data_IF_742079069490
#
_entry.id   IF_742079069490
#
_cell.length_a   1.000
_cell.length_b   1.000
_cell.length_c   1.000
_cell.angle_alpha   90.00
_cell.angle_beta   90.00
_cell.angle_gamma   90.00
#
_symmetry.space_group_name_H-M   'P 1'
#
loop_
_entity.id
_entity.type
_entity.pdbx_description
1 polymer ?
#
# COMPACT_ATOMS: atom_id res chain seq x y z
N UNK A 1 -14.73 1.11 -14.32
CA UNK A 1 -13.19 1.28 -13.92
C UNK A 1 -13.27 0.01 -12.96
N UNK A 2 -12.08 -0.92 -12.81
CA UNK A 2 -12.21 -1.87 -11.76
C UNK A 2 -10.57 -1.62 -11.52
N UNK A 3 -10.59 -2.16 -10.17
CA UNK A 3 -9.36 -2.71 -9.58
C UNK A 3 -8.70 -3.95 -10.43
N UNK A 4 -7.74 -4.21 -10.99
CA UNK A 4 -6.62 -5.23 -11.16
C UNK A 4 -5.71 -5.60 -10.35
N UNK A 5 -5.79 -6.72 -10.38
CA UNK A 5 -4.30 -7.16 -9.35
C UNK A 5 -3.83 -8.61 -9.84
N UNK A 6 -2.64 -8.48 -10.29
CA UNK A 6 -1.61 -8.92 -10.86
C UNK A 6 -0.92 -9.58 -9.58
N UNK A 7 -0.88 -10.90 -10.11
CA UNK A 7 -0.32 -12.05 -9.13
C UNK A 7 0.66 -12.57 -9.57
N UNK A 8 2.29 -12.58 -9.55
CA UNK A 8 2.93 -12.89 -10.05
C UNK A 8 4.42 -13.58 -9.50
N UNK A 9 5.31 -14.15 -10.13
CA UNK A 9 6.64 -13.83 -9.18
C UNK A 9 7.68 -12.42 -9.60
N UNK A 10 7.99 -12.19 -8.23
CA UNK A 10 8.50 -10.95 -8.38
C UNK A 10 10.16 -10.76 -8.06
N UNK A 11 10.35 -12.17 -8.05
CA UNK A 11 11.98 -12.74 -7.37
C UNK A 11 13.14 -12.05 -8.58
N UNK A 12 12.77 -11.44 -9.79
CA UNK A 12 13.73 -11.43 -10.75
C UNK A 12 13.81 -9.53 -10.94
N UNK A 13 12.88 -9.09 -10.07
CA UNK A 13 13.25 -7.41 -10.18
C UNK A 13 14.42 -7.09 -9.33
N UNK A 14 15.46 -6.43 -9.89
CA UNK A 14 16.68 -6.01 -10.16
C UNK A 14 17.12 -5.25 -8.67
N UNK A 15 16.18 -5.32 -7.69
CA UNK A 15 16.53 -4.30 -6.53
C UNK A 15 17.04 -4.99 -5.91
N UNK A 16 17.75 -4.70 -5.05
CA UNK A 16 18.72 -5.07 -3.08
C UNK A 16 18.16 -5.67 -2.46
N UNK A 17 16.31 -5.48 -2.50
CA UNK A 17 15.67 -6.42 -1.66
C UNK A 17 14.50 -7.23 -2.06
N UNK A 18 14.11 -7.73 -1.67
CA UNK A 18 12.73 -9.18 -2.10
C UNK A 18 11.49 -7.48 -2.14
N UNK A 19 11.22 -7.41 -3.06
CA UNK A 19 9.88 -7.03 -3.63
C UNK A 19 8.83 -8.09 -3.27
N UNK A 20 7.95 -7.19 -1.99
CA UNK A 20 6.71 -8.35 -2.22
C UNK A 20 5.32 -7.96 -2.76
N UNK A 21 5.17 -6.69 -3.09
CA UNK A 21 4.14 -6.39 -3.99
C UNK A 21 4.20 -4.77 -4.38
N UNK A 22 3.86 -3.53 -5.06
CA UNK A 22 3.65 -2.74 -5.73
C UNK A 22 2.14 -2.46 -5.76
N UNK A 23 2.14 -0.91 -5.89
CA UNK A 23 0.53 -0.23 -6.62
C UNK A 23 1.40 1.02 -6.85
N UNK A 24 0.62 1.54 -7.66
CA UNK A 24 0.78 3.04 -8.22
C UNK A 24 -0.19 3.84 -7.34
N UNK A 25 0.30 4.86 -6.71
CA UNK A 25 -0.35 6.17 -6.08
C UNK A 25 -1.65 6.84 -6.93
N UNK A 26 -2.51 7.39 -6.56
CA UNK A 26 -3.25 7.96 -7.47
C UNK A 26 -2.71 9.35 -8.13
N UNK A 27 -2.78 9.54 -9.01
CA UNK A 27 -2.23 10.46 -9.97
C UNK A 27 -0.76 10.46 -10.34
N UNK A 28 -0.05 9.32 -10.02
CA UNK A 28 1.19 9.25 -10.61
C UNK A 28 1.30 8.52 -11.84
N UNK A 29 -0.12 7.62 -12.50
CA UNK A 29 0.01 7.86 -13.74
C UNK A 29 -1.16 8.88 -14.01
N UNK A 30 -1.10 9.42 -13.81
CA UNK A 30 -1.65 10.45 -14.07
C UNK A 30 -1.09 11.49 -15.01
N UNK A 31 -1.67 11.04 -16.69
CA UNK A 31 -2.14 11.88 -17.58
C UNK A 31 -3.67 11.36 -17.90
N UNK A 32 -4.41 11.94 -17.21
CA UNK A 32 -5.41 11.49 -17.46
C UNK A 32 -6.07 11.36 -19.35
N UNK A 33 -5.77 11.88 -19.71
CA UNK A 33 -5.83 12.11 -21.56
C UNK A 33 -4.90 11.10 -22.05
N UNK A 34 -3.59 10.38 -21.02
CA UNK A 34 -2.71 9.11 -21.86
C UNK A 34 -3.24 7.91 -21.59
N UNK A 35 -4.02 7.15 -21.90
CA UNK A 35 -4.74 6.49 -21.74
C UNK A 35 -3.54 4.87 -21.63
N UNK A 36 -1.99 5.27 -22.52
CA UNK A 36 -1.74 4.41 -22.44
C UNK A 36 -0.73 3.60 -21.19
N UNK A 37 -0.64 4.28 -20.28
CA UNK A 37 -0.83 3.33 -19.02
C UNK A 37 -1.55 3.09 -17.91
N UNK A 38 -2.72 2.97 -17.95
CA UNK A 38 -4.31 2.80 -17.91
C UNK A 38 -3.85 1.93 -17.20
N UNK A 39 -3.60 0.63 -17.96
CA UNK A 39 -2.82 -1.32 -18.12
C UNK A 39 -2.29 -1.39 -16.47
N UNK A 40 -1.51 -0.29 -16.01
CA UNK A 40 -0.53 0.18 -14.83
C UNK A 40 -1.29 -0.02 -13.72
N UNK A 41 -2.53 0.34 -13.69
CA UNK A 41 -3.40 0.72 -12.82
C UNK A 41 -4.02 -0.35 -12.14
N UNK A 42 -3.17 -0.60 -10.76
CA UNK A 42 -4.09 -1.80 -9.80
C UNK A 42 -2.83 -2.49 -9.21
N UNK A 43 -2.94 -3.26 -8.65
CA UNK A 43 -1.86 -3.98 -7.92
C UNK A 43 -1.47 -4.57 -8.02
N UNK A 44 0.42 -4.49 -7.95
CA UNK A 44 1.08 -6.35 -8.30
C UNK A 44 1.48 -7.11 -7.02
N UNK A 45 1.55 -7.91 -6.59
CA UNK A 45 1.63 -8.92 -5.47
C UNK A 45 2.55 -9.92 -6.35
N UNK A 46 3.96 -10.47 -5.00
CA UNK A 46 4.39 -11.94 -5.35
C UNK A 46 3.26 -13.00 -4.81
N UNK A 47 3.21 -13.93 -5.94
CA UNK A 47 2.24 -14.96 -5.56
C UNK A 47 2.57 -15.51 -3.70
N UNK A 48 3.37 -15.89 -3.16
CA UNK A 48 4.03 -16.07 -1.92
C UNK A 48 3.84 -14.96 -1.06
N UNK A 49 2.97 -14.02 -1.14
CA UNK A 49 2.80 -12.86 0.01
C UNK A 49 1.21 -12.36 -0.68
N UNK A 50 0.27 -13.19 -1.30
CA UNK A 50 -0.81 -12.98 -2.15
C UNK A 50 -1.92 -14.34 -1.30
N UNK A 51 -2.36 -13.96 0.46
CA UNK A 51 -2.95 -14.73 1.00
C UNK A 51 -1.99 -15.26 2.30
N UNK A 52 -3.00 -16.58 2.97
CA UNK A 52 -2.16 -17.24 3.84
C UNK A 52 -2.10 -18.53 3.50
N UNK A 53 -2.73 -18.81 2.66
CA UNK A 53 -2.78 -20.73 1.84
C UNK A 53 -1.82 -20.79 0.88
N UNK A 54 -1.89 -22.59 0.88
CA UNK A 54 -0.54 -22.97 0.05
C UNK A 54 0.77 -22.86 -0.31
N UNK A 55 1.56 -21.87 -0.94
CA UNK A 55 2.85 -21.46 -0.88
C UNK A 55 3.24 -19.94 -0.20
N UNK A 56 1.65 -19.05 0.01
CA UNK A 56 2.37 -18.24 0.65
C UNK A 56 1.84 -18.52 2.41
N UNK A 57 1.62 -19.80 2.43
CA UNK A 57 1.18 -20.18 3.99
C UNK A 57 2.61 -20.01 4.96
N UNK A 58 3.70 -20.16 4.04
CA UNK A 58 5.02 -20.59 4.43
C UNK A 58 5.43 -18.96 5.37
N UNK A 59 5.40 -17.85 4.46
CA UNK A 59 5.93 -16.53 3.94
C UNK A 59 5.33 -15.08 4.60
N UNK A 60 3.70 -15.58 4.38
CA UNK A 60 2.56 -14.81 4.27
C UNK A 60 1.88 -14.23 5.31
N UNK A 61 1.51 -13.26 6.12
CA UNK A 61 0.53 -13.32 6.91
C UNK A 61 -0.56 -12.65 6.13
N UNK A 62 -0.62 -12.23 4.80
CA UNK A 62 -1.71 -12.24 3.94
C UNK A 62 -2.17 -11.11 4.01
N UNK A 63 -1.00 -10.24 4.44
CA UNK A 63 -1.27 -8.11 4.19
C UNK A 63 -0.90 -7.76 3.22
N UNK A 64 -0.08 -7.86 2.97
CA UNK A 64 0.89 -7.32 1.88
C UNK A 64 -0.25 -7.02 0.70
N UNK A 65 -1.65 -7.19 0.28
CA UNK A 65 -2.70 -6.87 -0.40
C UNK A 65 -3.45 -5.64 -0.14
N UNK A 66 -3.47 -5.80 1.28
CA UNK A 66 -4.05 -4.35 2.24
C UNK A 66 -2.64 -3.21 2.19
N UNK A 67 -1.73 -3.54 2.23
CA UNK A 67 -0.38 -3.12 2.30
C UNK A 67 -0.92 -1.91 0.60
N UNK A 68 -0.47 -2.79 -0.39
CA UNK A 68 -0.81 -2.31 -1.61
C UNK A 68 -2.24 -1.46 -1.73
N UNK A 69 -3.19 -2.14 -1.27
CA UNK A 69 -4.37 -1.00 -1.51
C UNK A 69 -4.61 -0.18 -1.21
N UNK A 70 -3.20 0.61 0.46
CA UNK A 70 -2.91 1.45 1.00
C UNK A 70 -2.57 2.51 0.25
N UNK A 71 -1.31 2.10 -1.10
CA UNK A 71 -0.91 2.78 -1.99
C UNK A 71 -2.02 3.24 -3.05
N UNK A 72 -2.72 2.33 -3.51
CA UNK A 72 -3.83 2.38 -4.43
C UNK A 72 -4.53 3.31 -4.05
N UNK A 73 -5.03 3.73 -2.92
CA UNK A 73 -5.90 4.74 -2.43
C UNK A 73 -5.29 5.70 -1.72
N UNK A 74 -3.99 6.16 -2.14
CA UNK A 74 -2.98 7.33 -1.92
C UNK A 74 -2.26 7.03 -0.93
N UNK A 75 -2.57 6.23 0.46
CA UNK A 75 -1.58 6.29 1.41
C UNK A 75 0.34 6.12 1.15
N UNK A 76 0.91 7.14 1.87
CA UNK A 76 2.44 6.45 1.79
C UNK A 76 2.72 5.63 2.88
N UNK A 77 3.94 5.25 3.56
CA UNK A 77 4.30 4.65 4.16
C UNK A 77 4.19 5.52 5.80
N UNK A 78 4.21 4.71 6.55
CA UNK A 78 3.93 5.48 8.26
C UNK A 78 5.88 6.00 8.56
N UNK A 79 6.57 5.49 7.68
CA UNK A 79 7.83 6.19 8.08
C UNK A 79 8.53 7.03 7.16
N UNK A 80 9.58 7.73 7.85
CA UNK A 80 10.06 8.76 6.68
C UNK A 80 10.97 8.00 5.30
N UNK A 81 10.97 8.14 4.21
CA UNK A 81 11.43 7.80 3.09
C UNK A 81 12.83 8.76 2.98
N UNK A 82 13.29 10.13 3.47
CA UNK A 82 14.37 10.83 3.17
C UNK A 82 15.73 10.19 3.87
N UNK A 83 16.77 10.26 3.53
CA UNK A 83 17.84 10.56 3.99
C UNK A 83 18.74 11.30 4.11
N UNK A 84 19.72 11.66 4.75
CA UNK A 84 20.40 12.77 5.13
C UNK A 84 21.89 12.50 3.94
N UNK A 85 22.98 13.47 3.69
CA UNK A 85 23.74 13.23 3.17
C UNK A 85 24.82 12.33 3.30
N UNK A 86 24.70 11.60 4.52
CA UNK A 86 25.31 10.02 4.82
C UNK A 86 24.93 9.24 4.39
N UNK A 87 23.68 9.07 4.13
CA UNK A 87 22.45 7.87 3.85
C UNK A 87 21.93 7.44 4.79
N UNK A 88 21.88 8.08 5.94
CA UNK A 88 21.11 7.59 7.44
C UNK A 88 19.78 8.26 6.90
N UNK A 89 18.55 7.62 7.66
CA UNK A 89 17.19 7.65 7.91
C UNK A 89 17.10 9.07 8.90
N UNK A 90 16.32 9.84 8.17
CA UNK A 90 15.58 10.96 8.99
C UNK A 90 14.32 11.09 9.20
N UNK A 91 14.16 11.89 10.34
CA UNK A 91 12.59 12.41 11.18
C UNK A 91 12.52 13.31 9.83
N UNK A 92 10.90 12.71 9.90
CA UNK A 92 10.17 13.80 8.54
C UNK A 92 9.11 14.01 8.75
N UNK A 93 8.07 15.10 8.42
CA UNK A 93 6.86 15.50 8.49
C UNK A 93 6.22 15.04 7.81
N UNK A 94 5.48 13.64 8.34
CA UNK A 94 4.29 13.02 7.70
C UNK A 94 3.61 13.44 7.02
N UNK A 95 3.47 14.50 7.26
CA UNK A 95 1.91 16.04 6.91
C UNK A 95 2.38 16.56 5.37
N UNK A 96 3.70 16.27 5.06
CA UNK A 96 4.23 17.18 4.24
C UNK A 96 4.15 15.85 2.86
N UNK A 97 3.33 15.16 2.72
CA UNK A 97 2.95 14.25 1.37
C UNK A 97 2.43 14.69 0.85
N UNK A 98 3.24 15.18 -0.83
CA UNK A 98 3.27 16.05 -1.45
C UNK A 98 2.19 15.36 -3.18
N UNK A 99 1.85 14.06 -2.21
CA UNK A 99 0.65 13.32 -3.36
C UNK A 99 -0.46 12.95 -2.86
N UNK A 100 -0.97 13.54 -2.12
CA UNK A 100 -2.70 13.45 -2.32
C UNK A 100 -3.28 13.50 -0.40
N UNK A 101 -2.74 13.63 0.38
CA UNK A 101 -3.67 13.95 1.07
C UNK A 101 -2.60 13.96 3.25
N UNK A 102 -2.85 15.16 3.53
CA UNK A 102 -2.33 14.82 5.06
C UNK A 102 -3.06 13.87 5.68
N UNK A 103 -1.84 12.98 6.48
CA UNK A 103 -2.05 11.96 7.57
C UNK A 103 -1.66 12.71 8.54
N UNK A 104 -2.36 13.32 9.18
CA UNK A 104 -1.99 13.78 10.72
C UNK A 104 -1.94 12.85 11.41
N UNK A 105 -1.93 12.03 11.83
CA UNK A 105 -2.79 11.62 13.10
C UNK A 105 -1.65 10.00 13.22
N UNK A 106 -0.73 9.68 11.93
CA UNK A 106 0.41 8.76 12.33
C UNK A 106 1.49 9.49 12.67
N UNK A 107 2.55 8.71 13.78
CA UNK A 107 3.70 9.76 14.59
C UNK A 107 4.57 9.76 13.74
N UNK A 108 5.77 10.46 13.66
CA UNK A 108 7.23 10.94 12.92
C UNK A 108 7.89 9.82 13.40
N UNK A 109 7.93 8.93 12.53
CA UNK A 109 9.01 7.25 12.62
C UNK A 109 9.52 7.77 11.20
N UNK A 110 11.50 7.42 11.63
CA UNK A 110 12.66 7.10 10.84
C UNK A 110 12.99 6.00 10.59
N UNK A 111 12.72 5.10 11.03
CA UNK A 111 13.30 4.01 10.45
C UNK A 111 12.22 2.41 10.83
N UNK A 112 12.51 1.88 9.39
CA UNK A 112 11.80 0.77 8.94
C UNK A 112 11.77 -0.36 9.86
N UNK A 113 10.76 -0.51 10.55
CA UNK A 113 10.43 -1.68 11.73
C UNK A 113 9.98 -3.17 10.62
N UNK A 114 11.00 -4.13 10.11
CA UNK A 114 10.44 -5.23 10.25
C UNK A 114 10.39 -6.67 11.25
N UNK A 115 10.19 -6.11 11.97
CA UNK A 115 9.75 -7.52 13.54
C UNK A 115 8.38 -7.61 12.97
N UNK A 116 8.02 -8.20 14.33
CA UNK A 116 6.66 -8.81 15.10
C UNK A 116 5.59 -8.13 15.82
N UNK A 117 4.89 -7.04 15.20
CA UNK A 117 4.38 -6.23 16.17
C UNK A 117 3.39 -7.17 17.86
N UNK A 118 3.50 -6.16 18.54
CA UNK A 118 2.92 -7.28 20.14
C UNK A 118 3.16 -6.19 21.21
N UNK A 119 2.15 -6.61 21.86
CA UNK A 119 2.12 -5.49 23.16
C UNK A 119 3.64 -5.11 23.84
N UNK A 120 4.10 -5.87 23.33
CA UNK A 120 5.78 -4.98 23.92
C UNK A 120 6.67 -4.36 22.96
N UNK A 121 6.16 -3.93 21.75
CA UNK A 121 6.64 -3.39 20.42
C UNK A 121 6.43 -2.11 21.19
N UNK A 122 7.81 -1.08 21.27
CA UNK A 122 7.77 0.39 22.08
C UNK A 122 8.92 1.02 21.40
N UNK A 123 8.95 0.74 19.53
CA UNK A 123 9.46 1.85 18.65
C UNK A 123 9.78 3.26 19.09
N UNK A 124 10.25 4.36 18.73
CA UNK A 124 10.03 5.55 19.25
C UNK A 124 11.24 6.06 18.64
N UNK A 125 10.73 6.77 17.04
CA UNK A 125 12.47 6.60 16.33
C UNK A 125 12.54 8.16 16.43
N UNK A 126 11.47 9.11 16.24
CA UNK A 126 11.17 10.49 15.77
C UNK A 126 10.48 11.43 17.39
N UNK A 127 10.77 12.69 17.28
CA UNK A 127 9.89 13.32 18.51
C UNK A 127 8.89 14.04 17.88
N UNK A 128 7.79 13.64 17.90
CA UNK A 128 6.67 14.00 17.21
C UNK A 128 6.29 15.40 17.53
N UNK A 129 6.52 15.98 18.93
CA UNK A 129 6.78 17.55 19.35
C UNK A 129 7.54 18.15 18.20
N UNK A 130 8.66 17.79 17.44
CA UNK A 130 8.72 18.34 16.35
C UNK A 130 9.12 18.41 14.99
N UNK A 131 7.77 17.33 14.50
CA UNK A 131 7.57 16.99 13.05
C UNK A 131 5.92 16.80 13.23
N UNK A 132 4.93 16.97 14.32
CA UNK A 132 3.52 17.19 14.16
C UNK A 132 3.12 18.22 14.61
N UNK A 133 2.20 18.70 14.28
CA UNK A 133 1.02 19.66 14.80
C UNK A 133 -0.05 19.31 15.76
N UNK A 134 -0.54 18.07 15.72
CA UNK A 134 -1.32 17.50 16.42
C UNK A 134 -0.79 17.11 17.86
N UNK A 135 0.28 16.05 17.87
CA UNK A 135 0.79 15.36 18.70
C UNK A 135 0.84 16.32 19.83
N UNK A 136 0.56 16.36 21.00
CA UNK A 136 0.91 17.00 22.12
C UNK A 136 1.49 16.18 23.05
N UNK A 137 2.14 15.02 22.88
CA UNK A 137 3.35 14.34 23.59
C UNK A 137 3.53 13.86 22.40
N UNK A 138 5.06 13.16 22.59
CA UNK A 138 6.04 12.46 22.00
C UNK A 138 5.35 10.77 21.63
N UNK A 139 4.98 9.77 20.93
CA UNK A 139 4.04 8.88 20.99
C UNK A 139 5.13 7.88 20.60
N UNK A 140 4.55 6.87 20.51
CA UNK A 140 5.44 5.41 19.91
C UNK A 140 5.05 5.43 18.42
N UNK A 141 6.04 5.19 17.48
CA UNK A 141 5.76 4.68 16.21
C UNK A 141 4.53 3.56 15.81
N UNK A 142 3.75 4.14 14.90
CA UNK A 142 2.54 2.86 14.67
C UNK A 142 3.21 1.90 13.58
N UNK A 143 4.12 1.28 13.98
CA UNK A 143 4.59 -0.12 13.48
C UNK A 143 3.59 -0.98 13.22
N UNK A 144 2.12 -0.99 14.09
CA UNK A 144 0.72 -1.93 13.63
C UNK A 144 0.27 -1.30 12.35
N UNK A 145 0.28 -0.16 11.67
CA UNK A 145 -0.26 0.18 10.51
C UNK A 145 0.01 -0.76 9.50
N UNK A 146 -0.80 -0.81 8.44
CA UNK A 146 -1.10 -1.75 7.71
C UNK A 146 -0.28 -0.77 6.22
N UNK A 147 0.73 0.32 6.58
CA UNK A 147 1.60 0.80 5.59
C UNK A 147 3.22 1.23 6.53
N UNK A 148 3.07 0.51 7.49
CA UNK A 148 4.11 0.01 7.79
C UNK A 148 5.15 -1.38 7.16
N UNK A 149 6.31 -1.56 7.38
CA UNK A 149 7.09 -3.23 7.12
C UNK A 149 6.83 -3.96 7.73
N UNK A 150 6.23 -3.80 9.55
CA UNK A 150 5.89 -4.52 10.11
C UNK A 150 5.15 -6.07 10.12
N UNK A 151 5.65 -7.01 10.66
CA UNK A 151 4.85 -7.99 10.42
C UNK A 151 3.44 -8.04 11.02
N UNK A 152 2.75 -8.68 10.87
CA UNK A 152 1.53 -8.81 12.03
C UNK A 152 0.87 -7.15 12.13
N UNK A 153 0.73 -6.50 11.48
CA UNK A 153 0.06 -5.28 11.00
C UNK A 153 -1.86 -5.58 10.83
N UNK A 154 -2.41 -4.25 11.59
CA UNK A 154 -3.83 -4.43 11.87
C UNK A 154 -4.30 -3.67 11.70
N UNK A 155 -4.37 -2.43 11.59
CA UNK A 155 -4.80 -1.13 11.34
C UNK A 155 -4.43 -0.53 10.17
N UNK A 156 -5.25 1.04 9.73
CA UNK A 156 -5.38 2.27 9.27
C UNK A 156 -5.67 3.36 10.28
N UNK A 157 -5.13 4.81 10.34
CA UNK A 157 -5.75 5.66 11.32
C UNK A 157 -6.72 6.08 10.54
N UNK A 158 -7.30 6.79 11.50
CA UNK A 158 -8.55 7.60 10.94
C UNK A 158 -8.40 8.36 9.85
N UNK A 159 -7.04 9.28 9.80
CA UNK A 159 -6.81 10.05 8.83
C UNK A 159 -6.18 9.49 7.82
N UNK A 160 -5.69 8.13 7.53
CA UNK A 160 -5.64 7.14 6.45
C UNK A 160 -7.24 7.03 6.26
N UNK A 161 -7.61 6.05 6.62
CA UNK A 161 -9.23 6.56 5.92
C UNK A 161 -9.90 7.68 5.42
N UNK A 162 -9.54 8.47 6.19
CA UNK A 162 -10.21 9.68 5.31
C UNK A 162 -9.59 10.12 4.06
N UNK A 163 -8.26 10.16 3.84
CA UNK A 163 -7.32 9.99 2.43
C UNK A 163 -8.30 9.24 1.76
N UNK A 164 -8.65 7.60 2.23
CA UNK A 164 -8.80 6.40 1.19
C UNK A 164 -10.02 7.04 0.38
N UNK A 165 -11.10 7.53 1.30
CA UNK A 165 -12.04 7.82 1.50
C UNK A 165 -12.32 9.30 0.82
N UNK A 166 -11.72 10.07 0.48
CA UNK A 166 -11.07 11.50 -0.40
C UNK A 166 -10.97 10.82 -1.44
N UNK A 167 -10.05 9.92 -1.79
CA UNK A 167 -9.20 9.31 -3.56
C UNK A 167 -11.08 8.31 -4.27
N UNK A 168 -11.46 7.36 -3.10
CA UNK A 168 -12.76 7.23 -3.86
C UNK A 168 -13.88 7.95 -4.19
N UNK A 169 -13.71 9.35 -3.70
CA UNK A 169 -14.75 10.84 -3.91
C UNK A 169 -14.35 11.66 -4.76
N UNK A 170 -12.98 11.36 -4.96
CA UNK A 170 -12.51 12.35 -6.20
C UNK A 170 -12.17 11.55 -7.47
N UNK A 171 -12.69 12.49 -8.71
CA UNK A 171 -12.81 11.80 -9.65
C UNK A 171 -11.50 11.35 -10.82
N UNK A 172 -10.94 10.72 -11.75
CA UNK A 172 -9.44 10.48 -12.23
C UNK A 172 -9.39 11.50 -12.74
N UNK A 173 -9.63 12.59 -13.60
CA UNK A 173 -9.04 13.73 -14.07
C UNK A 173 -8.61 14.43 -12.82
N UNK A 174 -8.90 14.59 -11.68
CA UNK A 174 -8.43 15.29 -10.50
C UNK A 174 -7.76 13.88 -9.31
N UNK A 175 -6.83 12.99 -10.16
CA UNK A 175 -6.30 12.32 -9.15
C UNK A 175 -6.47 11.23 -8.51
N UNK A 176 -8.24 11.54 -8.95
CA UNK A 176 -9.03 10.25 -7.80
C UNK A 176 -9.55 8.89 -8.02
N UNK A 177 -9.91 7.90 -7.69
CA UNK A 177 -10.38 6.58 -7.83
C UNK A 177 -12.34 6.89 -8.16
N UNK A 178 -13.22 7.49 -8.40
CA UNK A 178 -14.54 7.27 -7.97
C UNK A 178 -15.08 6.45 -9.21
N UNK A 179 -14.70 6.18 -9.95
CA UNK A 179 -15.36 5.78 -11.42
C UNK A 179 -15.05 3.73 -10.62
N UNK A 180 -14.14 3.48 -9.55
CA UNK A 180 -14.54 2.03 -9.09
C UNK A 180 -15.88 1.80 -8.14
N UNK A 181 -16.43 2.89 -7.61
CA UNK A 181 -17.84 2.84 -7.05
C UNK A 181 -18.37 2.37 -7.51
N UNK A 182 -18.61 2.71 -8.79
CA UNK A 182 -19.87 2.21 -9.74
C UNK A 182 -19.28 1.42 -10.99
N UNK A 183 -18.30 0.65 -10.32
CA UNK A 183 -18.20 -0.51 -11.73
C UNK A 183 -19.11 -2.17 -11.21
N UNK A 184 -19.95 -2.34 -12.23
CA UNK A 184 -20.70 -3.15 -12.38
C UNK A 184 -20.46 -4.74 -12.27
N UNK A 185 -19.14 -5.45 -11.44
CA UNK A 185 -18.51 -6.12 -11.12
C UNK A 185 -19.44 -7.27 -10.57
N UNK A 186 -20.42 -6.28 -9.23
CA UNK A 186 -20.81 -7.29 -8.47
C UNK A 186 -22.80 -8.30 -9.13
N UNK A 187 -22.72 -7.49 -9.82
CA UNK A 187 -24.18 -7.74 -10.73
C UNK A 187 -23.87 -9.22 -11.61
N UNK A 188 -22.23 -9.65 -12.20
CA UNK A 188 -21.89 -10.62 -13.08
C UNK A 188 -21.24 -11.46 -12.78
N UNK A 189 -20.70 -11.86 -11.53
CA UNK A 189 -20.42 -13.11 -10.92
C UNK A 189 -20.88 -14.22 -10.73
N UNK A 190 -22.56 -14.34 -10.77
CA UNK A 190 -23.00 -15.26 -11.02
C UNK A 190 -23.00 -16.25 -12.71
N UNK A 191 -22.07 -15.53 -13.84
CA UNK A 191 -21.69 -16.22 -14.70
C UNK A 191 -20.31 -16.45 -14.93
N UNK A 192 -19.81 -16.48 -14.14
CA UNK A 192 -18.43 -16.73 -14.18
C UNK A 192 -17.51 -18.27 -13.61
N UNK A 193 -18.82 -19.11 -13.19
CA UNK A 193 -18.41 -20.22 -12.52
C UNK A 193 -18.44 -21.08 -13.86
N UNK A 194 -17.27 -21.47 -14.83
CA UNK A 194 -17.35 -22.54 -15.46
C UNK A 194 -16.35 -22.77 -16.33
N UNK A 195 -15.40 -21.24 -16.65
CA UNK A 195 -13.85 -21.89 -16.94
C UNK A 195 -13.10 -22.25 -16.07
N UNK A 196 -12.53 -23.68 -16.35
CA UNK A 196 -11.43 -24.31 -15.71
C UNK A 196 -10.17 -23.93 -16.52
N UNK A 197 -9.39 -23.09 -15.59
CA UNK A 197 -8.33 -22.65 -15.76
C UNK A 197 -7.51 -23.83 -16.05
N UNK A 198 -7.09 -24.13 -17.04
CA UNK A 198 -5.49 -24.75 -17.35
C UNK A 198 -4.50 -24.01 -17.78
N UNK A 199 -3.50 -23.38 -16.51
CA UNK A 199 -2.52 -23.46 -16.32
C UNK A 199 -1.69 -24.45 -16.76
N UNK A 200 -0.81 -23.44 -18.01
CA UNK A 200 0.10 -24.59 -19.26
C UNK A 200 1.43 -24.08 -19.18
N UNK A 201 1.96 -23.27 -18.69
CA UNK A 201 3.42 -23.08 -18.01
C UNK A 201 3.71 -21.96 -16.84
N UNK A 202 4.56 -22.11 -16.85
CA UNK A 202 5.38 -21.33 -15.76
C UNK A 202 5.41 -19.78 -15.67
N UNK A 203 4.50 -19.22 -16.98
CA UNK A 203 4.71 -17.63 -17.77
C UNK A 203 3.60 -16.95 -17.75
N UNK A 204 2.88 -17.56 -17.27
CA UNK A 204 1.27 -17.05 -17.13
C UNK A 204 0.70 -16.08 -16.05
N UNK A 205 0.36 -14.99 -16.22
CA UNK A 205 0.77 -14.05 -15.58
C UNK A 205 -1.29 -14.50 -15.37
N UNK A 206 -1.36 -14.73 -14.02
CA UNK A 206 -3.21 -14.41 -13.94
C UNK A 206 -3.71 -13.20 -13.51
N UNK A 207 -4.65 -13.01 -14.23
CA UNK A 207 -5.42 -11.53 -13.89
C UNK A 207 -7.27 -12.04 -13.19
N UNK A 208 -7.08 -11.83 -12.18
CA UNK A 208 -8.48 -11.36 -11.82
C UNK A 208 -8.98 -10.55 -11.54
#
# INVERSE_FOLDING_TARGET
KFLNSWVCDLTNSQSNGMTLGYAYLPGLLANPFNTSDDYKDGLVVDYRYFGTIGVAAISSDGRTPTHEIGHYLGLMHTFCEEYDNQGNPVCCDNDNNNFGGYVDDTPATKDIYFGSVSANTNNNTCNDLSYSNIFTSNVLDMDENYMSYASNTWMFSNGQVDVMLATLNTSEINGGRSALKNSDVSTNCSNIISSSINVSSKNDVIMY
#
